data_IF_389202378953
#
_entry.id   IF_389202378953
#
_cell.length_a   1.000
_cell.length_b   1.000
_cell.length_c   1.000
_cell.angle_alpha   90.00
_cell.angle_beta   90.00
_cell.angle_gamma   90.00
#
_symmetry.space_group_name_H-M   'P 1'
#
loop_
_entity.id
_entity.type
_entity.pdbx_description
1 polymer ?
#
# COMPACT_ATOMS: atom_id res chain seq x y z
N UNK A 1 -8.73 -12.22 -34.27
CA UNK A 1 -8.04 -11.13 -33.66
C UNK A 1 -7.93 -9.87 -34.46
N UNK A 2 -8.39 -9.08 -34.06
CA UNK A 2 -8.55 -7.96 -35.01
C UNK A 2 -7.28 -7.45 -34.76
N UNK A 3 -6.85 -6.72 -35.62
CA UNK A 3 -5.76 -5.74 -35.42
C UNK A 3 -5.80 -4.74 -34.62
N UNK A 4 -7.07 -4.03 -33.96
CA UNK A 4 -7.33 -3.25 -33.33
C UNK A 4 -7.22 -4.23 -32.00
N UNK A 5 -7.43 -5.20 -31.95
CA UNK A 5 -7.53 -5.94 -30.34
C UNK A 5 -6.19 -5.87 -30.06
N UNK A 6 -4.77 -5.86 -31.07
CA UNK A 6 -3.32 -6.39 -30.51
C UNK A 6 -3.00 -5.06 -30.31
N UNK A 7 -3.43 -3.73 -30.95
CA UNK A 7 -3.08 -2.65 -30.40
C UNK A 7 -3.45 -2.54 -28.65
N UNK A 8 -4.82 -2.51 -29.01
CA UNK A 8 -5.42 -2.29 -27.51
C UNK A 8 -4.63 -2.91 -26.32
N UNK A 9 -4.44 -3.99 -26.73
CA UNK A 9 -3.44 -4.94 -25.56
C UNK A 9 -2.04 -4.66 -25.42
N UNK A 10 -1.58 -3.90 -26.27
CA UNK A 10 -0.19 -3.05 -26.24
C UNK A 10 -0.08 -2.08 -25.04
N UNK A 11 -1.26 -1.11 -25.75
CA UNK A 11 -1.40 0.01 -24.93
C UNK A 11 -1.67 -0.09 -23.31
N UNK A 12 -2.61 -1.13 -22.91
CA UNK A 12 -2.90 -1.57 -21.96
C UNK A 12 -1.22 -1.88 -21.29
N UNK A 13 -0.64 -2.86 -21.97
CA UNK A 13 0.76 -3.26 -21.26
C UNK A 13 1.84 -2.60 -20.93
N UNK A 14 1.83 -1.47 -21.65
CA UNK A 14 2.51 -0.14 -21.63
C UNK A 14 2.22 0.72 -20.33
N UNK A 15 0.96 0.80 -19.80
CA UNK A 15 0.10 1.79 -19.10
C UNK A 15 0.69 1.24 -17.90
N UNK A 16 0.57 -0.25 -18.21
CA UNK A 16 0.94 -1.50 -16.86
C UNK A 16 2.08 -0.89 -16.52
N UNK A 17 2.80 -1.15 -17.34
CA UNK A 17 4.71 -0.48 -16.93
C UNK A 17 4.64 0.68 -16.59
N UNK A 18 4.58 1.50 -17.42
CA UNK A 18 4.65 2.79 -16.67
C UNK A 18 4.05 3.08 -15.36
N UNK A 19 2.43 2.56 -15.04
CA UNK A 19 2.09 2.07 -13.47
C UNK A 19 2.72 1.87 -12.88
N UNK A 20 3.50 0.49 -13.34
CA UNK A 20 4.52 -0.17 -12.28
C UNK A 20 5.72 0.77 -12.01
N UNK A 21 6.16 1.18 -12.78
CA UNK A 21 7.29 2.14 -12.81
C UNK A 21 7.43 3.38 -11.59
N UNK A 22 6.34 4.18 -11.31
CA UNK A 22 5.70 5.26 -10.80
C UNK A 22 4.51 5.18 -9.43
N UNK A 23 4.70 4.34 -8.60
CA UNK A 23 3.89 4.33 -7.34
C UNK A 23 4.30 5.06 -6.59
N UNK A 24 3.07 6.28 -6.10
CA UNK A 24 3.48 7.03 -5.11
C UNK A 24 2.22 6.80 -3.92
N UNK A 25 2.83 6.36 -2.76
CA UNK A 25 2.56 5.84 -1.79
C UNK A 25 2.02 7.22 -0.58
N UNK A 26 0.75 7.02 0.04
CA UNK A 26 0.52 8.05 1.01
C UNK A 26 1.09 7.08 2.55
N UNK A 27 1.94 8.00 3.03
CA UNK A 27 2.44 7.39 4.44
C UNK A 27 1.10 7.56 5.47
N UNK A 28 1.03 6.41 5.50
CA UNK A 28 -0.34 6.52 6.59
C UNK A 28 -0.14 6.05 8.41
N UNK A 29 1.00 6.43 8.86
CA UNK A 29 1.52 6.08 10.03
C UNK A 29 1.13 6.47 11.36
N UNK A 30 0.89 5.03 11.80
CA UNK A 30 0.19 5.41 13.56
C UNK A 30 1.29 5.15 14.51
N UNK A 31 2.11 4.15 14.40
CA UNK A 31 2.58 3.60 15.42
C UNK A 31 4.60 3.14 15.07
N UNK A 32 4.58 2.02 15.86
CA UNK A 32 6.36 1.85 15.74
C UNK A 32 6.39 0.88 14.03
N UNK A 33 5.34 0.98 13.66
CA UNK A 33 5.59 0.36 12.26
C UNK A 33 6.01 1.65 11.19
N UNK A 34 5.81 2.79 11.15
CA UNK A 34 5.73 4.34 10.59
C UNK A 34 7.26 4.27 10.80
N UNK A 35 7.81 3.90 11.94
CA UNK A 35 9.59 4.12 12.09
C UNK A 35 10.53 2.65 10.97
N UNK A 36 9.49 1.98 10.89
CA UNK A 36 10.09 0.88 9.72
C UNK A 36 10.35 1.58 8.26
N UNK A 37 8.27 1.92 8.10
CA UNK A 37 8.63 2.75 7.14
C UNK A 37 9.90 3.97 6.21
N UNK A 38 9.75 5.06 7.63
CA UNK A 38 10.79 5.60 6.97
C UNK A 38 12.05 5.26 7.19
N UNK A 39 12.45 4.29 7.79
CA UNK A 39 13.73 3.39 7.59
C UNK A 39 14.05 2.84 6.03
N UNK A 40 12.48 2.62 5.27
CA UNK A 40 12.87 1.75 3.98
C UNK A 40 12.98 3.05 3.52
N UNK A 41 12.43 4.10 3.63
CA UNK A 41 12.84 4.80 2.53
C UNK A 41 14.40 6.03 2.75
N UNK A 42 15.09 5.81 3.51
CA UNK A 42 16.19 6.08 3.83
C UNK A 42 17.08 5.98 3.47
N UNK A 43 18.42 6.30 3.09
CA UNK A 43 19.68 5.81 2.65
C UNK A 43 20.23 4.36 2.36
N UNK A 44 19.96 3.66 3.70
CA UNK A 44 20.00 2.00 3.23
C UNK A 44 19.58 1.55 2.51
N UNK A 45 18.14 1.62 2.29
CA UNK A 45 17.41 0.77 1.51
C UNK A 45 17.34 1.48 0.18
N UNK A 46 16.81 3.00 0.87
CA UNK A 46 16.37 3.34 -0.54
C UNK A 46 15.09 3.29 -1.63
N UNK A 47 13.97 3.02 -0.64
CA UNK A 47 12.68 2.31 -1.76
C UNK A 47 12.30 3.47 -2.82
N UNK A 48 12.85 4.67 -2.93
CA UNK A 48 12.48 5.74 -3.94
C UNK A 48 13.43 5.09 -5.52
N UNK A 49 14.22 4.14 -5.17
CA UNK A 49 15.16 3.75 -6.46
C UNK A 49 13.88 2.61 -7.12
N UNK A 50 12.98 2.21 -6.41
CA UNK A 50 12.26 1.41 -7.14
C UNK A 50 10.77 1.98 -8.09
N UNK A 51 11.05 3.43 -7.80
CA UNK A 51 9.74 4.45 -8.11
C UNK A 51 8.62 4.67 -7.40
N UNK A 52 8.80 4.51 -5.93
CA UNK A 52 8.15 5.30 -4.89
C UNK A 52 8.40 6.37 -4.21
N UNK A 53 7.63 7.08 -4.29
CA UNK A 53 7.88 8.57 -3.77
C UNK A 53 6.37 9.11 -3.13
N UNK A 54 7.16 8.61 -1.69
CA UNK A 54 6.10 9.54 -0.92
C UNK A 54 5.38 10.31 -0.28
N UNK A 55 4.01 10.61 -0.60
CA UNK A 55 3.59 11.86 -0.55
C UNK A 55 2.23 12.15 0.40
N UNK A 56 2.60 13.19 1.04
CA UNK A 56 1.59 13.63 2.10
C UNK A 56 0.16 14.14 1.60
N UNK A 57 -0.38 13.83 0.21
CA UNK A 57 -1.55 14.53 0.08
C UNK A 57 -2.46 13.09 -1.16
N UNK A 58 -3.66 13.01 -0.44
CA UNK A 58 -4.16 11.50 -0.62
C UNK A 58 -4.57 11.78 -2.53
N UNK A 59 -5.05 12.86 -3.34
CA UNK A 59 -5.77 13.36 -4.32
C UNK A 59 -3.65 12.85 -5.08
N UNK A 60 -2.30 12.41 -4.77
CA UNK A 60 -1.53 12.91 -5.73
C UNK A 60 -0.75 11.25 -5.36
N UNK A 61 -1.66 10.58 -4.70
CA UNK A 61 -1.24 9.33 -4.21
C UNK A 61 -2.25 7.65 -4.36
N UNK A 62 -1.26 6.48 -5.19
CA UNK A 62 -1.90 5.33 -5.86
C UNK A 62 -1.96 4.59 -4.74
N UNK A 63 -0.89 4.60 -3.91
CA UNK A 63 -0.91 3.37 -2.95
C UNK A 63 -1.36 3.72 -1.62
N UNK A 64 -2.00 3.13 -0.56
CA UNK A 64 -1.94 3.62 0.80
C UNK A 64 -1.48 2.40 1.69
N UNK A 65 -0.27 3.03 2.57
CA UNK A 65 0.51 1.93 3.16
C UNK A 65 -0.15 2.29 4.84
N UNK A 66 -0.84 1.31 5.40
CA UNK A 66 -1.36 1.75 6.75
C UNK A 66 -0.56 0.69 7.75
N UNK A 67 0.14 1.82 8.18
CA UNK A 67 1.51 1.17 9.21
C UNK A 67 1.49 1.76 10.62
N UNK A 68 1.03 0.94 11.69
CA UNK A 68 0.59 0.38 12.88
C UNK A 68 -1.05 0.46 13.20
N UNK A 69 -1.14 0.90 14.44
CA UNK A 69 -2.27 0.35 15.70
C UNK A 69 -3.67 1.36 14.79
N UNK A 70 -4.56 0.44 14.09
CA UNK A 70 -5.55 1.39 13.69
C UNK A 70 -6.40 1.68 15.09
N UNK A 71 -6.68 2.71 15.97
CA UNK A 71 -8.10 3.06 16.82
C UNK A 71 -8.84 2.94 15.70
N UNK A 72 -10.24 2.94 16.47
CA UNK A 72 -11.81 3.18 16.61
C UNK A 72 -12.07 4.91 15.80
N UNK A 73 -11.31 5.89 16.84
CA UNK A 73 -11.28 7.10 17.03
C UNK A 73 -10.89 7.46 15.62
N UNK A 74 -10.17 6.73 14.37
CA UNK A 74 -9.07 7.17 13.83
C UNK A 74 -9.86 6.20 12.26
N UNK A 75 -10.52 5.52 12.86
CA UNK A 75 -10.73 4.40 11.36
C UNK A 75 -11.81 5.59 10.77
N UNK A 76 -13.00 6.45 11.03
CA UNK A 76 -13.50 7.75 10.23
C UNK A 76 -12.63 8.09 9.28
N UNK A 77 -11.55 8.74 9.70
CA UNK A 77 -10.79 9.53 9.25
C UNK A 77 -9.62 8.64 8.33
N UNK A 78 -9.33 7.31 8.39
CA UNK A 78 -9.10 6.20 7.32
C UNK A 78 -9.79 6.05 6.24
N UNK A 79 -10.76 5.82 6.78
CA UNK A 79 -12.34 5.30 5.65
C UNK A 79 -12.26 6.93 4.38
N UNK A 80 -12.48 8.17 5.25
CA UNK A 80 -12.57 9.34 4.17
C UNK A 80 -11.52 9.35 3.62
N UNK A 81 -10.41 9.20 4.01
CA UNK A 81 -8.54 9.62 3.53
C UNK A 81 -8.45 8.60 1.69
N UNK A 82 -9.07 6.63 2.21
CA UNK A 82 -9.30 5.95 1.75
C UNK A 82 -10.05 6.34 0.01
N UNK A 83 -11.02 7.27 0.56
CA UNK A 83 -12.04 7.69 -0.74
C UNK A 83 -11.34 8.93 -1.47
N UNK A 84 -11.03 9.54 -1.03
CA UNK A 84 -10.19 10.70 -1.35
C UNK A 84 -9.30 10.37 -2.45
N UNK A 85 -8.54 9.09 -2.33
CA UNK A 85 -7.51 8.82 -3.36
C UNK A 85 -8.21 8.84 -4.34
N UNK A 86 -7.59 8.77 -5.57
CA UNK A 86 -7.45 8.65 -6.93
C UNK A 86 -7.53 7.07 -7.40
N UNK A 87 -8.62 7.23 -7.64
CA UNK A 87 -8.43 5.07 -8.75
C UNK A 87 -7.61 4.94 -10.14
N UNK A 88 -6.79 4.14 -10.33
CA UNK A 88 -6.59 2.73 -9.78
C UNK A 88 -5.95 2.92 -8.33
N UNK A 89 -6.09 2.44 -7.17
CA UNK A 89 -5.33 2.58 -5.69
C UNK A 89 -5.12 1.06 -5.68
N UNK A 90 -4.34 1.26 -4.59
CA UNK A 90 -3.99 -0.05 -3.78
C UNK A 90 -3.69 0.06 -1.90
N UNK A 91 -3.77 -0.94 -1.64
CA UNK A 91 -3.71 -0.97 -0.11
C UNK A 91 -2.81 -2.28 0.87
N UNK A 92 -1.86 -1.69 1.46
CA UNK A 92 -0.86 -2.38 2.26
C UNK A 92 -1.32 -2.06 3.51
N UNK A 93 -1.53 -3.24 4.12
CA UNK A 93 -1.11 -3.44 5.69
C UNK A 93 0.22 -3.65 6.55
N UNK A 94 0.66 -2.90 7.04
CA UNK A 94 1.70 -3.32 7.64
C UNK A 94 1.54 -3.52 8.64
N UNK A 95 2.65 -4.58 9.32
CA UNK A 95 2.39 -5.39 10.62
C UNK A 95 0.90 -6.06 11.23
N UNK A 96 1.45 -6.65 12.11
CA UNK A 96 0.31 -6.82 12.94
C UNK A 96 -0.95 -6.57 13.50
N UNK A 97 -0.66 -5.05 13.86
CA UNK A 97 -1.77 -4.20 14.39
C UNK A 97 -2.48 -3.81 12.99
N UNK A 98 -2.05 -3.77 12.16
CA UNK A 98 -3.37 -3.52 11.11
C UNK A 98 -3.66 -4.16 10.18
N UNK A 99 -3.01 -5.84 10.57
CA UNK A 99 -3.29 -6.76 9.51
C UNK A 99 -4.45 -7.94 10.26
N UNK A 100 -4.63 -7.36 11.84
CA UNK A 100 -5.77 -8.05 12.68
C UNK A 100 -5.52 -7.65 14.13
N UNK A 101 -5.29 -6.55 14.75
CA UNK A 101 -5.20 -6.18 15.77
C UNK A 101 -4.12 -6.55 16.73
N UNK A 102 -3.30 -7.35 16.52
CA UNK A 102 -2.11 -7.74 16.94
C UNK A 102 -2.20 -7.78 18.23
N UNK A 103 -1.21 -7.28 18.90
CA UNK A 103 -0.90 -7.30 20.69
C UNK A 103 -2.20 -6.37 21.24
N UNK A 104 -2.88 -5.73 20.52
CA UNK A 104 -4.10 -4.85 21.18
C UNK A 104 -5.90 -5.32 20.50
N UNK A 105 -5.63 -6.56 19.78
CA UNK A 105 -6.80 -7.27 19.40
C UNK A 105 -7.98 -7.03 20.65
N UNK A 106 -7.59 -7.51 21.43
CA UNK A 106 -9.22 -7.56 22.19
C UNK A 106 -9.03 -6.09 23.61
N UNK A 107 -8.66 -5.00 22.49
CA UNK A 107 -8.77 -4.10 23.08
C UNK A 107 -9.99 -3.51 22.31
N UNK A 108 -10.43 -2.66 23.74
CA UNK A 108 -12.17 -1.83 23.32
C UNK A 108 -11.68 -0.85 22.24
N UNK A 109 -10.26 -0.31 22.24
CA UNK A 109 -10.25 1.03 21.34
C UNK A 109 -9.49 0.82 19.67
N UNK A 110 -9.04 -0.91 19.94
CA UNK A 110 -8.46 -1.11 18.25
C UNK A 110 -9.46 -1.32 17.14
N UNK A 111 -9.53 -1.29 16.43
CA UNK A 111 -10.30 -1.59 14.94
C UNK A 111 -8.93 -3.26 14.86
N UNK A 112 -9.99 -4.36 14.66
CA UNK A 112 -9.50 -5.64 14.51
C UNK A 112 -9.03 -5.82 13.31
N UNK A 113 -7.81 -5.05 12.34
CA UNK A 113 -7.71 -5.32 11.21
C UNK A 113 -8.06 -4.31 10.57
N UNK A 114 -7.18 -3.84 9.39
CA UNK A 114 -7.68 -2.18 8.45
C UNK A 114 -8.82 -2.91 7.34
N UNK A 115 -8.50 -4.20 7.52
CA UNK A 115 -9.67 -4.92 5.87
C UNK A 115 -10.98 -4.76 5.86
N UNK A 116 -11.60 -4.84 7.54
CA UNK A 116 -12.86 -4.92 8.11
C UNK A 116 -13.37 -3.37 7.23
N UNK A 117 -12.38 -2.52 7.26
CA UNK A 117 -13.35 -1.06 6.45
C UNK A 117 -12.81 -1.02 4.80
N UNK A 118 -11.22 -1.57 4.70
CA UNK A 118 -11.54 -1.19 3.19
C UNK A 118 -10.50 -2.43 2.56
N UNK A 119 -10.66 -3.29 0.86
CA UNK A 119 -10.03 -4.19 0.75
C UNK A 119 -8.61 -3.93 0.82
N UNK A 120 -7.55 -4.89 0.88
CA UNK A 120 -6.49 -4.49 1.23
C UNK A 120 -5.47 -5.74 0.31
N UNK A 121 -4.27 -5.15 -0.16
CA UNK A 121 -4.23 -5.87 -1.03
C UNK A 121 -3.27 -6.95 -1.20
N UNK A 122 -2.44 -6.35 -0.30
CA UNK A 122 -0.96 -6.71 0.57
C UNK A 122 -0.91 -7.12 1.74
N UNK A 123 -0.03 -8.18 2.27
CA UNK A 123 -0.48 -7.93 3.96
C UNK A 123 1.08 -7.90 4.30
N UNK A 124 1.73 -7.80 5.23
CA UNK A 124 3.07 -7.71 5.61
C UNK A 124 3.26 -8.20 7.02
N UNK A 125 3.55 -8.95 7.47
CA UNK A 125 3.43 -10.05 8.95
C UNK A 125 5.10 -8.99 9.78
N UNK A 126 4.43 -8.98 10.69
CA UNK A 126 5.76 -8.82 11.62
C UNK A 126 5.03 -7.49 12.83
N UNK A 127 6.32 -7.29 13.68
CA UNK A 127 5.73 -6.31 14.87
C UNK A 127 7.00 -5.37 15.69
N UNK A 128 7.11 -4.44 14.97
CA UNK A 128 7.26 -4.16 13.32
C UNK A 128 7.87 -5.22 12.44
N UNK A 129 7.80 -5.11 11.27
CA UNK A 129 7.91 -6.37 9.86
C UNK A 129 9.18 -5.27 9.72
N UNK A 130 10.72 -6.07 9.39
CA UNK A 130 11.74 -4.79 8.85
C UNK A 130 11.40 -4.42 7.56
N UNK A 131 12.22 -3.49 7.26
CA UNK A 131 12.17 -2.65 6.50
C UNK A 131 12.09 -3.10 4.96
N UNK A 132 13.22 -4.64 4.88
CA UNK A 132 13.44 -5.69 3.74
C UNK A 132 11.58 -6.51 3.35
N UNK A 133 10.89 -6.85 4.35
CA UNK A 133 9.85 -7.40 4.26
C UNK A 133 8.59 -6.12 3.92
N UNK A 134 8.97 -4.93 3.41
CA UNK A 134 8.28 -3.78 3.48
C UNK A 134 8.47 -3.64 1.34
N UNK A 135 9.88 -3.54 1.25
CA UNK A 135 10.29 -3.74 0.09
C UNK A 135 10.06 -5.05 -0.73
N UNK A 136 10.04 -5.88 0.02
CA UNK A 136 9.76 -7.21 -0.65
C UNK A 136 8.41 -6.94 -1.07
N UNK A 137 7.12 -6.80 0.31
CA UNK A 137 5.66 -6.54 0.02
C UNK A 137 5.11 -5.68 -1.33
N UNK A 138 6.28 -4.49 -1.40
CA UNK A 138 6.11 -3.53 -2.36
C UNK A 138 6.82 -4.22 -3.80
N UNK A 139 7.26 -4.61 -4.35
CA UNK A 139 7.94 -5.86 -5.09
C UNK A 139 6.31 -6.74 -5.61
N UNK A 140 5.52 -7.28 -4.87
CA UNK A 140 4.68 -8.31 -4.80
C UNK A 140 4.29 -7.48 -5.31
N UNK A 141 3.22 -6.49 -5.17
CA UNK A 141 2.13 -5.35 -5.34
C UNK A 141 2.93 -4.89 -7.31
N UNK A 142 4.02 -4.83 -7.37
CA UNK A 142 4.23 -4.26 -8.26
C UNK A 142 4.36 -5.72 -9.49
N UNK A 143 4.50 -6.76 -9.02
CA UNK A 143 3.96 -7.80 -9.87
C UNK A 143 2.23 -8.13 -10.01
N UNK A 144 1.71 -7.93 -8.87
CA UNK A 144 -0.06 -7.90 -9.08
C UNK A 144 -0.07 -6.93 -9.91
N UNK A 145 0.22 -5.96 -9.94
CA UNK A 145 -0.05 -4.78 -10.92
C UNK A 145 0.02 -5.24 -12.38
N UNK A 146 1.18 -5.81 -12.69
CA UNK A 146 1.93 -5.89 -14.31
C UNK A 146 0.59 -7.43 -14.37
N UNK A 147 0.51 -8.18 -14.13
CA UNK A 147 -0.57 -9.67 -14.20
C UNK A 147 -2.05 -8.68 -14.53
N UNK A 148 -2.14 -7.68 -13.92
CA UNK A 148 -3.76 -7.18 -13.92
C UNK A 148 -3.87 -6.66 -15.11
N UNK A 149 -2.94 -5.88 -15.28
CA UNK A 149 -2.78 -5.35 -16.73
C UNK A 149 -2.35 -6.03 -18.18
N UNK A 150 -2.36 -7.43 -18.26
CA UNK A 150 -2.03 -8.10 -19.49
C UNK A 150 -3.57 -8.96 -19.47
N UNK A 151 -4.67 -8.88 -18.22
CA UNK A 151 -6.05 -9.35 -18.29
C UNK A 151 -6.86 -8.51 -18.89
#
# INVERSE_FOLDING_TARGET
MNSLDWVTLRLMSLIGWLRVGSIWPLSFGLACCAVEMIHAAMSRYDIERFGFLFRPTPKHTDLLIVSGTLTNKMAPYYYRLHRSMNKPMWVISMGSCANGGGYYHYSYSTVRGCDTLTPVDIYVPGCPPCAEGLIFAVLQLQSKITSLSIL
#
